data_IF_444539809186
#
_entry.id   IF_444539809186
#
_cell.length_a   1.000
_cell.length_b   1.000
_cell.length_c   1.000
_cell.angle_alpha   90.00
_cell.angle_beta   90.00
_cell.angle_gamma   90.00
#
_symmetry.space_group_name_H-M   'P 1'
#
loop_
_entity.id
_entity.type
_entity.pdbx_description
1 polymer ?
#
# COMPACT_ATOMS: atom_id res chain seq x y z
N UNK A 1 -20.72 26.47 -22.01
CA UNK A 1 -20.90 27.34 -20.49
C UNK A 1 -19.73 27.91 -20.49
N UNK A 2 -19.24 29.52 -20.45
CA UNK A 2 -18.21 30.31 -20.94
C UNK A 2 -18.63 30.65 -19.78
N UNK A 3 -18.02 29.97 -18.08
CA UNK A 3 -18.17 30.66 -16.63
C UNK A 3 -17.01 31.52 -16.91
N UNK A 4 -17.31 32.30 -16.56
CA UNK A 4 -15.34 33.69 -16.34
C UNK A 4 -16.14 33.77 -14.48
N UNK A 5 -15.34 32.93 -13.73
CA UNK A 5 -14.98 33.25 -12.26
C UNK A 5 -14.01 34.55 -12.10
N UNK A 6 -14.35 35.30 -11.30
CA UNK A 6 -13.12 35.69 -10.59
C UNK A 6 -12.28 34.93 -9.81
N UNK A 7 -11.19 36.03 -9.98
CA UNK A 7 -9.92 35.17 -8.94
C UNK A 7 -10.36 35.51 -7.71
N UNK A 8 -11.24 35.64 -6.66
CA UNK A 8 -12.08 35.56 -5.44
C UNK A 8 -12.65 34.49 -4.90
N UNK A 9 -13.26 34.03 -6.16
CA UNK A 9 -14.25 33.07 -6.40
C UNK A 9 -13.25 31.37 -7.34
N UNK A 10 -12.41 31.93 -7.57
CA UNK A 10 -11.02 30.65 -7.74
C UNK A 10 -10.41 30.31 -6.72
N UNK A 11 -10.31 31.48 -5.56
CA UNK A 11 -9.48 31.10 -4.26
C UNK A 11 -10.37 30.36 -3.37
N UNK A 12 -11.98 31.03 -3.36
CA UNK A 12 -12.89 30.03 -2.30
C UNK A 12 -12.77 28.59 -3.21
N UNK A 13 -13.18 28.25 -4.19
CA UNK A 13 -12.95 26.91 -4.88
C UNK A 13 -12.03 26.10 -4.59
N UNK A 14 -10.26 26.77 -4.67
CA UNK A 14 -9.27 25.86 -4.31
C UNK A 14 -9.21 25.92 -3.18
N UNK A 15 -9.86 26.79 -2.47
CA UNK A 15 -9.49 26.33 -0.79
C UNK A 15 -10.32 25.56 -0.15
N UNK A 16 -11.65 25.15 -1.47
CA UNK A 16 -12.49 23.56 -1.21
C UNK A 16 -11.47 22.05 -1.60
N UNK A 17 -10.48 22.38 -1.94
CA UNK A 17 -9.55 21.43 -2.16
C UNK A 17 -9.37 20.83 -3.68
N UNK A 18 -10.43 21.67 -4.24
CA UNK A 18 -10.34 21.15 -5.64
C UNK A 18 -10.29 22.17 -7.08
N UNK A 19 -9.97 21.76 -7.63
CA UNK A 19 -9.53 22.75 -9.34
C UNK A 19 -10.59 23.46 -9.58
N UNK A 20 -10.52 24.75 -10.04
CA UNK A 20 -11.78 25.32 -11.02
C UNK A 20 -12.93 24.83 -11.95
N UNK A 21 -11.40 24.20 -13.07
CA UNK A 21 -11.98 23.23 -13.83
C UNK A 21 -12.56 22.05 -13.35
N UNK A 22 -12.15 21.21 -12.58
CA UNK A 22 -13.22 19.82 -11.86
C UNK A 22 -14.56 20.67 -11.58
N UNK A 23 -14.20 21.45 -10.86
CA UNK A 23 -15.47 22.32 -10.16
C UNK A 23 -16.67 22.96 -11.59
N UNK A 24 -16.46 23.58 -12.14
CA UNK A 24 -16.56 23.73 -13.25
C UNK A 24 -16.96 22.17 -14.30
N UNK A 25 -16.28 21.48 -14.76
CA UNK A 25 -17.10 20.07 -14.20
C UNK A 25 -18.19 19.43 -13.75
N UNK A 26 -18.14 19.70 -11.98
CA UNK A 26 -18.89 19.11 -11.73
C UNK A 26 -20.18 19.86 -11.75
N UNK A 27 -20.54 21.23 -12.02
CA UNK A 27 -21.32 21.74 -12.14
C UNK A 27 -22.27 21.38 -13.83
N UNK A 28 -21.51 20.89 -14.58
CA UNK A 28 -21.84 21.23 -16.10
C UNK A 28 -22.93 19.60 -16.18
N UNK A 29 -21.93 18.64 -14.90
CA UNK A 29 -22.52 17.14 -14.71
C UNK A 29 -23.49 17.01 -13.99
N UNK A 30 -24.13 17.74 -13.03
CA UNK A 30 -25.17 18.02 -12.05
C UNK A 30 -24.78 17.09 -10.76
N UNK A 31 -23.29 17.20 -10.56
CA UNK A 31 -22.73 16.32 -9.44
C UNK A 31 -22.22 17.44 -8.56
N UNK A 32 -22.92 16.99 -6.99
CA UNK A 32 -23.00 17.60 -5.97
C UNK A 32 -21.18 18.00 -5.54
N UNK A 33 -20.88 18.91 -5.77
CA UNK A 33 -19.40 19.67 -5.10
C UNK A 33 -18.85 19.09 -4.01
N UNK A 34 -19.61 19.32 -3.25
CA UNK A 34 -19.33 18.96 -1.61
C UNK A 34 -18.99 17.34 -1.50
N UNK A 35 -20.01 16.52 -2.13
CA UNK A 35 -19.89 15.52 -2.18
C UNK A 35 -18.38 14.51 -3.13
N UNK A 36 -18.20 15.57 -4.08
CA UNK A 36 -17.36 14.91 -5.02
C UNK A 36 -15.79 15.51 -4.37
N UNK A 37 -15.81 16.38 -3.37
CA UNK A 37 -14.74 16.59 -2.38
C UNK A 37 -14.27 16.08 -1.30
N UNK A 38 -15.30 15.59 -1.12
CA UNK A 38 -15.17 14.47 0.19
C UNK A 38 -14.73 13.29 -0.23
N UNK A 39 -15.58 12.51 -1.43
CA UNK A 39 -15.22 11.40 -1.78
C UNK A 39 -13.52 11.57 -2.26
N UNK A 40 -13.19 12.77 -2.83
CA UNK A 40 -11.68 12.95 -3.80
C UNK A 40 -10.64 13.11 -2.37
N UNK A 41 -11.03 13.35 -1.09
CA UNK A 41 -10.40 13.31 0.16
C UNK A 41 -10.21 12.23 0.53
N UNK A 42 -11.68 11.25 0.82
CA UNK A 42 -11.47 9.82 1.41
C UNK A 42 -10.81 8.92 0.39
N UNK A 43 -10.55 9.19 -1.14
CA UNK A 43 -9.65 8.33 -2.05
C UNK A 43 -8.27 8.59 -1.55
N UNK A 44 -8.04 9.63 -1.22
CA UNK A 44 -6.14 9.96 -0.85
C UNK A 44 -5.86 9.91 0.33
N UNK A 45 -6.68 9.83 0.97
CA UNK A 45 -6.84 9.04 2.80
C UNK A 45 -7.09 7.50 2.60
N UNK A 46 -7.64 7.00 2.00
CA UNK A 46 -7.44 5.36 1.41
C UNK A 46 -6.08 5.11 0.48
N UNK A 47 -5.75 5.80 0.00
CA UNK A 47 -4.39 5.39 -0.76
C UNK A 47 -3.13 5.52 0.21
N UNK A 48 -3.37 6.84 1.06
CA UNK A 48 -2.63 6.93 2.00
C UNK A 48 -2.39 5.75 3.60
N UNK A 49 -3.48 5.70 3.58
CA UNK A 49 -3.99 4.47 4.41
C UNK A 49 -3.04 3.10 4.15
N UNK A 50 -3.54 2.52 2.81
CA UNK A 50 -2.74 1.40 2.04
C UNK A 50 -1.28 1.20 2.12
N UNK A 51 -0.58 2.96 1.76
CA UNK A 51 0.70 2.88 2.08
C UNK A 51 1.29 2.18 2.93
N UNK A 52 0.26 2.91 4.11
CA UNK A 52 1.05 2.58 5.52
C UNK A 52 0.59 1.20 5.91
N UNK A 53 -0.34 0.22 5.82
CA UNK A 53 -0.44 -1.07 5.52
C UNK A 53 -0.15 -1.96 5.16
N UNK A 54 0.64 -1.37 4.12
CA UNK A 54 1.69 -1.84 3.14
C UNK A 54 3.28 -2.10 3.96
N UNK A 55 3.35 -0.62 4.33
CA UNK A 55 4.49 -0.73 5.27
C UNK A 55 4.82 -1.39 6.19
N UNK A 56 3.53 -1.32 7.06
CA UNK A 56 3.25 -2.53 8.25
C UNK A 56 3.27 -3.81 7.97
N UNK A 57 3.20 -4.13 7.34
CA UNK A 57 2.75 -5.75 6.51
C UNK A 57 4.53 -6.14 6.35
N UNK A 58 5.24 -5.22 5.41
CA UNK A 58 6.81 -5.50 5.17
C UNK A 58 7.56 -5.52 6.91
N UNK A 59 7.18 -4.60 7.51
CA UNK A 59 8.12 -4.56 8.88
C UNK A 59 7.54 -5.96 9.51
N UNK A 60 6.06 -6.34 9.50
CA UNK A 60 6.24 -7.26 10.44
C UNK A 60 6.47 -9.12 9.64
N UNK A 61 6.92 -8.72 8.12
CA UNK A 61 7.37 -9.82 7.48
C UNK A 61 8.88 -10.11 7.51
N UNK A 62 9.22 -8.92 8.05
CA UNK A 62 10.51 -8.97 8.47
C UNK A 62 11.22 -9.21 9.94
N UNK A 63 10.06 -9.34 10.96
CA UNK A 63 10.04 -9.51 11.53
C UNK A 63 9.83 -11.04 12.62
N UNK A 64 9.31 -11.75 11.31
CA UNK A 64 8.85 -12.76 10.97
C UNK A 64 9.73 -13.79 10.81
N UNK A 65 10.54 -13.40 9.91
CA UNK A 65 12.36 -13.86 9.27
C UNK A 65 13.19 -13.75 10.67
N UNK A 66 12.77 -12.70 11.27
CA UNK A 66 14.32 -12.44 12.69
C UNK A 66 13.47 -13.39 13.67
N UNK A 67 12.43 -14.04 13.78
CA UNK A 67 11.46 -14.80 14.73
C UNK A 67 11.82 -16.12 14.59
N UNK A 68 12.11 -16.46 12.65
CA UNK A 68 12.85 -17.52 12.36
C UNK A 68 13.71 -18.20 12.55
N UNK A 69 14.89 -17.40 12.81
CA UNK A 69 15.90 -17.07 12.63
C UNK A 69 16.43 -17.45 14.13
N UNK A 70 15.99 -16.97 15.33
CA UNK A 70 15.94 -17.34 16.76
C UNK A 70 15.89 -18.59 16.81
N UNK A 71 14.52 -18.68 16.57
CA UNK A 71 13.67 -20.52 16.54
C UNK A 71 14.76 -21.72 16.30
N UNK A 72 15.19 -21.36 15.18
CA UNK A 72 16.76 -21.90 14.36
C UNK A 72 17.89 -22.30 15.30
N UNK A 73 18.04 -20.83 15.96
CA UNK A 73 19.25 -20.84 16.97
C UNK A 73 18.64 -21.82 18.10
N UNK A 74 17.69 -21.87 18.89
CA UNK A 74 17.17 -22.41 19.40
C UNK A 74 16.48 -23.98 19.97
N UNK A 75 17.00 -24.66 18.57
CA UNK A 75 16.75 -25.69 18.08
C UNK A 75 14.86 -25.88 17.81
N UNK A 76 14.59 -24.98 17.62
CA UNK A 76 12.90 -24.78 17.38
C UNK A 76 12.48 -25.20 15.76
N UNK A 77 11.72 -26.11 16.00
CA UNK A 77 10.72 -26.24 14.38
C UNK A 77 10.38 -24.90 14.12
N UNK A 78 10.91 -24.67 12.61
CA UNK A 78 11.34 -23.68 11.27
C UNK A 78 10.03 -23.39 10.42
N UNK A 79 9.75 -22.51 9.92
CA UNK A 79 8.62 -22.80 9.09
C UNK A 79 9.29 -22.97 7.63
N UNK A 80 8.28 -23.90 6.59
CA UNK A 80 8.74 -24.25 5.36
C UNK A 80 9.53 -23.40 4.27
N UNK A 81 9.20 -22.15 4.05
CA UNK A 81 9.15 -20.99 4.05
C UNK A 81 10.78 -20.31 3.98
N UNK A 82 11.13 -20.22 5.70
CA UNK A 82 12.42 -20.51 5.55
C UNK A 82 13.59 -21.12 5.86
N UNK A 83 12.77 -22.39 5.61
CA UNK A 83 13.52 -23.98 5.15
C UNK A 83 14.35 -24.03 3.43
N UNK A 84 13.00 -22.94 2.71
CA UNK A 84 13.34 -22.51 1.70
C UNK A 84 13.99 -21.73 1.14
N UNK A 85 14.09 -20.48 2.27
CA UNK A 85 15.38 -19.37 2.04
C UNK A 85 16.53 -20.01 2.52
N UNK A 86 16.50 -20.52 3.44
CA UNK A 86 17.89 -20.84 4.01
C UNK A 86 18.69 -21.86 2.58
N UNK A 87 18.00 -22.66 2.36
CA UNK A 87 18.78 -23.43 1.12
C UNK A 87 19.03 -22.71 -0.09
N UNK A 88 18.35 -21.51 0.05
CA UNK A 88 18.65 -20.32 -1.46
C UNK A 88 19.69 -19.28 -0.84
N UNK A 89 19.59 -19.30 0.31
CA UNK A 89 20.89 -18.42 0.96
C UNK A 89 22.42 -19.27 1.18
N UNK A 90 22.25 -20.48 1.21
CA UNK A 90 23.17 -21.32 1.47
C UNK A 90 24.11 -21.64 -0.54
N UNK A 91 23.63 -21.12 -1.36
CA UNK A 91 23.28 -20.97 -2.95
C UNK A 91 23.98 -19.69 -2.65
N UNK A 92 24.13 -19.25 -1.95
CA UNK A 92 24.64 -17.72 -2.48
C UNK A 92 23.68 -15.91 -2.39
N UNK A 93 22.14 -16.72 -2.28
CA UNK A 93 21.55 -15.59 -2.24
C UNK A 93 21.22 -15.03 -1.23
N UNK A 94 20.57 -13.45 -1.00
CA UNK A 94 20.32 -12.68 0.15
C UNK A 94 19.59 -13.29 0.40
N UNK A 95 19.07 -13.33 1.77
CA UNK A 95 17.95 -14.42 2.63
C UNK A 95 16.96 -13.53 2.58
N UNK A 96 17.81 -11.76 2.92
CA UNK A 96 16.18 -11.00 2.97
C UNK A 96 15.78 -10.59 1.84
N UNK A 97 16.08 -10.38 0.63
CA UNK A 97 15.42 -10.43 -0.87
C UNK A 97 14.52 -11.61 -1.14
N UNK A 98 15.53 -13.19 -0.98
CA UNK A 98 14.53 -14.23 -1.19
C UNK A 98 13.19 -14.38 0.25
N UNK A 99 13.30 -13.92 0.93
CA UNK A 99 12.08 -13.75 2.08
C UNK A 99 11.13 -12.88 1.56
N UNK A 100 11.33 -11.70 1.09
CA UNK A 100 10.39 -11.06 0.53
C UNK A 100 9.45 -11.36 -0.95
N UNK A 101 10.40 -11.68 -1.90
CA UNK A 101 9.95 -12.77 -3.11
C UNK A 101 9.00 -13.46 -2.53
N UNK A 102 9.71 -14.79 -1.84
CA UNK A 102 8.73 -15.94 -1.87
C UNK A 102 7.67 -15.39 -0.80
N UNK A 103 6.93 -14.65 -0.09
CA UNK A 103 6.23 -13.73 0.50
C UNK A 103 4.91 -14.37 0.08
N UNK A 104 4.37 -14.17 -0.87
CA UNK A 104 3.42 -14.18 -1.72
C UNK A 104 3.08 -15.29 -2.54
N UNK A 105 4.27 -16.40 -2.64
CA UNK A 105 4.33 -17.52 -3.43
C UNK A 105 3.87 -18.65 -2.45
N UNK A 106 3.28 -19.35 -2.92
CA UNK A 106 2.26 -21.05 -2.86
C UNK A 106 3.16 -21.82 -2.84
N UNK A 107 4.05 -21.65 -1.73
CA UNK A 107 5.27 -23.50 -2.34
C UNK A 107 4.25 -24.24 -2.31
N UNK A 108 4.43 -25.35 -3.49
CA UNK A 108 3.47 -26.09 -3.66
C UNK A 108 3.66 -27.11 -2.38
N UNK A 109 2.37 -27.59 -1.69
CA UNK A 109 2.36 -28.25 -0.50
C UNK A 109 2.72 -29.79 -1.27
N UNK A 110 3.90 -30.45 -0.70
CA UNK A 110 3.93 -31.97 -1.36
C UNK A 110 3.40 -32.30 0.09
N UNK A 111 2.38 -33.35 -0.13
CA UNK A 111 1.42 -34.07 0.80
C UNK A 111 2.18 -35.46 0.88
N UNK A 112 2.90 -35.03 2.25
CA UNK A 112 4.73 -36.05 2.39
C UNK A 112 3.95 -36.70 4.03
#
# INVERSE_FOLDING_TARGET
MYMALTEEQAKKIRGLGISVIEWKRCIRNNVNVGIYAINKAAEKAAQAWKKILDVINDFVDMAKLVIEEIKEKFHFPVSRRYKFVKILGAMGYDKQRVWTLTRHTRLARSNC
#
